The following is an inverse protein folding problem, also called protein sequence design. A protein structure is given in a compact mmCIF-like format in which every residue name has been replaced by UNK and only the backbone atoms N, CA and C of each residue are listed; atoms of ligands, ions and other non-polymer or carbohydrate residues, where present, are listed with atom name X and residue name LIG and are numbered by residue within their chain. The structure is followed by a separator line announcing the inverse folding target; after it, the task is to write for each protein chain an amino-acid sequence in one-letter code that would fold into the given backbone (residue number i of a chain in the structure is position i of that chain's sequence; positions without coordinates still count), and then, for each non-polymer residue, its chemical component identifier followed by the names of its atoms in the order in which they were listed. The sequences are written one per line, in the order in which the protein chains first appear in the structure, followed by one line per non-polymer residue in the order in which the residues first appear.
data_IF_483867444550
#
_entry.id   IF_483867444550
#
_cell.length_a   1.000
_cell.length_b   1.000
_cell.length_c   1.000
_cell.angle_alpha   90.00
_cell.angle_beta   90.00
_cell.angle_gamma   90.00
#
_symmetry.space_group_name_H-M   'P 1'
#
loop_
_entity.id
_entity.type
_entity.pdbx_description
1 polymer ?
#
# COMPACT_ATOMS: atom_id res chain seq x y z
N UNK A 1 2.17 -21.68 17.69
CA UNK A 1 1.84 -20.21 17.36
C UNK A 1 0.99 -19.69 16.45
N UNK A 2 -0.19 -19.60 16.61
CA UNK A 2 -1.42 -19.63 15.06
C UNK A 2 -0.56 -18.17 14.56
N UNK A 3 0.02 -18.07 13.15
CA UNK A 3 0.09 -16.71 12.43
C UNK A 3 -0.87 -16.02 12.41
N UNK A 4 -0.91 -15.11 12.35
CA UNK A 4 -1.95 -14.02 11.76
C UNK A 4 -2.39 -13.60 10.54
N UNK A 5 -3.79 -13.63 10.04
CA UNK A 5 -4.49 -13.54 8.83
C UNK A 5 -4.46 -12.55 8.45
N UNK A 6 -4.08 -11.94 6.97
CA UNK A 6 -4.18 -11.35 6.24
C UNK A 6 -5.16 -9.98 6.85
N UNK A 7 -6.49 -10.26 6.77
CA UNK A 7 -8.10 -9.95 7.62
C UNK A 7 -7.38 -9.41 8.77
N UNK A 8 -6.89 -9.96 9.77
CA UNK A 8 -6.55 -9.66 11.21
C UNK A 8 -5.14 -8.27 11.22
N UNK A 9 -4.66 -8.79 9.89
CA UNK A 9 -3.49 -7.53 9.67
C UNK A 9 -4.09 -6.08 9.14
N UNK A 10 -4.99 -6.19 8.34
CA UNK A 10 -5.85 -5.03 7.79
C UNK A 10 -6.54 -4.43 8.32
N UNK A 11 -7.39 -5.36 9.33
CA UNK A 11 -7.95 -5.02 10.23
C UNK A 11 -7.70 -3.94 11.47
N UNK A 12 -6.18 -4.78 12.04
CA UNK A 12 -5.13 -4.15 12.70
C UNK A 12 -4.39 -2.96 12.36
N UNK A 13 -4.25 -2.51 10.73
CA UNK A 13 -3.89 -1.30 10.52
C UNK A 13 -4.96 -0.65 9.95
N UNK A 14 -5.81 -0.55 9.97
CA UNK A 14 -7.57 0.19 9.99
C UNK A 14 -7.82 0.09 11.74
N UNK A 15 -7.78 -0.50 12.51
CA UNK A 15 -8.59 0.05 13.99
C UNK A 15 -7.36 0.64 14.48
N UNK A 16 -6.26 1.25 14.42
CA UNK A 16 -5.25 1.68 15.03
C UNK A 16 -4.70 3.41 14.21
N UNK A 17 -5.50 3.66 13.27
CA UNK A 17 -5.19 4.54 11.88
C UNK A 17 -5.47 5.81 12.98
N UNK A 18 -4.75 6.84 12.86
CA UNK A 18 -4.49 8.18 13.51
C UNK A 18 -4.08 9.10 12.31
N UNK A 19 -4.36 9.95 12.51
CA UNK A 19 -4.29 11.54 11.52
C UNK A 19 -2.76 11.26 11.11
N UNK A 20 -1.78 10.51 11.70
CA UNK A 20 -0.73 10.32 11.10
C UNK A 20 -0.43 9.60 10.26
N UNK A 21 -1.41 8.75 9.24
CA UNK A 21 -1.15 8.11 8.73
C UNK A 21 -0.64 8.12 7.39
N UNK A 22 -0.28 9.88 7.13
CA UNK A 22 -0.05 10.48 5.58
C UNK A 22 0.97 10.86 6.07
N UNK A 23 2.06 10.24 5.32
CA UNK A 23 3.72 10.28 5.50
C UNK A 23 4.47 10.65 4.07
N UNK A 24 5.10 11.90 3.92
CA UNK A 24 6.17 12.38 2.89
C UNK A 24 7.02 11.13 2.48
N UNK A 25 7.49 11.15 1.47
CA UNK A 25 8.11 10.10 0.97
C UNK A 25 9.31 9.84 1.88
N UNK A 26 10.09 10.31 2.27
CA UNK A 26 11.10 10.91 3.56
C UNK A 26 11.18 10.31 4.56
N UNK A 27 9.84 10.06 5.08
CA UNK A 27 9.25 9.37 5.75
C UNK A 27 9.19 8.04 5.83
N UNK A 28 8.66 7.59 4.86
CA UNK A 28 8.60 6.40 4.28
C UNK A 28 9.35 5.51 4.02
N UNK A 29 10.62 5.96 3.37
CA UNK A 29 12.04 5.55 3.18
C UNK A 29 12.94 5.25 4.64
N UNK A 30 12.03 5.81 5.37
CA UNK A 30 12.54 5.65 6.92
C UNK A 30 12.07 4.29 7.32
N UNK A 31 10.97 3.95 7.09
CA UNK A 31 9.75 2.85 7.74
C UNK A 31 10.35 2.11 6.78
N UNK A 32 10.56 1.94 5.64
CA UNK A 32 10.79 0.42 4.81
C UNK A 32 12.23 0.53 4.49
N UNK A 33 13.31 0.40 5.75
CA UNK A 33 14.80 0.42 5.22
C UNK A 33 15.25 -0.86 3.96
N UNK A 34 16.10 0.09 3.58
CA UNK A 34 16.50 -0.98 2.01
C UNK A 34 15.70 -0.77 0.55
N UNK A 35 14.72 0.62 0.64
CA UNK A 35 13.99 0.84 -0.47
C UNK A 35 14.35 2.02 -1.04
N UNK A 36 15.01 2.15 -2.33
CA UNK A 36 15.30 3.00 -2.76
C UNK A 36 13.94 4.45 -3.10
N UNK A 37 14.81 5.77 -3.22
CA UNK A 37 13.74 6.36 -3.64
C UNK A 37 13.29 6.56 -4.78
N UNK A 38 13.75 6.05 -5.60
CA UNK A 38 13.59 5.80 -7.13
C UNK A 38 12.41 4.70 -7.79
N UNK A 39 12.54 4.06 -6.43
CA UNK A 39 11.53 2.48 -6.13
C UNK A 39 10.15 2.96 -5.64
N UNK A 40 10.34 4.00 -4.24
CA UNK A 40 9.17 4.39 -4.44
C UNK A 40 8.45 5.48 -4.67
N UNK A 41 8.64 6.04 -5.83
CA UNK A 41 8.17 7.25 -7.13
C UNK A 41 7.62 6.32 -7.97
N UNK A 42 8.54 5.06 -8.45
CA UNK A 42 7.86 3.89 -9.38
C UNK A 42 6.48 3.53 -8.47
N UNK A 43 6.90 3.25 -7.59
CA UNK A 43 5.31 2.53 -6.56
C UNK A 43 4.31 3.13 -6.19
N UNK A 44 4.43 4.95 -6.30
CA UNK A 44 3.73 5.76 -6.03
C UNK A 44 2.71 5.73 -8.03
N UNK A 45 3.33 5.69 -8.67
CA UNK A 45 2.67 5.90 -10.27
C UNK A 45 2.15 4.68 -10.14
N UNK A 46 2.18 3.60 -10.03
CA UNK A 46 1.59 2.38 -10.24
C UNK A 46 0.79 2.39 -8.88
N UNK A 47 0.59 2.38 -8.01
CA UNK A 47 -0.83 3.23 -7.09
C UNK A 47 -1.68 4.29 -7.97
N UNK A 48 -0.65 5.16 -8.15
CA UNK A 48 -1.86 5.59 -9.07
C UNK A 48 -2.71 5.62 -10.25
N UNK A 49 -1.91 4.50 -10.89
CA UNK A 49 -2.77 3.60 -11.83
C UNK A 49 -3.76 2.67 -11.68
N UNK A 50 -3.98 2.51 -10.58
CA UNK A 50 -4.70 1.55 -9.52
C UNK A 50 -5.90 2.01 -9.06
N UNK A 51 -7.38 1.95 -9.13
CA UNK A 51 -8.01 2.98 -8.20
C UNK A 51 -8.63 2.60 -7.27
N UNK A 52 -8.30 1.27 -6.66
CA UNK A 52 -8.10 0.97 -5.54
C UNK A 52 -6.83 1.57 -4.78
N UNK A 53 -5.64 1.70 -5.07
CA UNK A 53 -4.15 2.47 -4.50
C UNK A 53 -4.11 3.79 -4.78
N UNK A 54 -4.96 4.35 -5.67
CA UNK A 54 -4.89 5.73 -5.83
C UNK A 54 -5.58 6.52 -4.55
N UNK A 55 -6.19 6.10 -4.10
CA UNK A 55 -6.77 6.96 -2.89
C UNK A 55 -5.42 7.06 -1.66
N UNK A 56 -4.47 6.38 -1.97
CA UNK A 56 -3.70 6.08 -0.82
C UNK A 56 -2.72 7.37 -1.06
N UNK A 57 -2.28 7.88 -2.01
CA UNK A 57 -1.58 9.34 -2.63
C UNK A 57 -2.24 10.86 -2.98
N UNK A 58 -1.65 11.55 -2.31
CA UNK A 58 -1.82 12.96 -2.10
C UNK A 58 -0.29 13.51 -3.12
N UNK A 59 -0.98 14.22 -3.74
CA UNK A 59 0.11 15.23 -4.36
C UNK A 59 -0.42 16.82 -4.88
N UNK A 60 -0.52 17.84 -3.59
CA UNK A 60 -0.64 19.18 -3.84
C UNK A 60 0.07 19.99 -4.18
N UNK A 61 1.30 19.39 -4.69
CA UNK A 61 2.04 20.24 -5.70
C UNK A 61 2.93 19.98 -6.27
N UNK A 62 3.90 20.10 -6.90
CA UNK A 62 4.70 19.39 -8.32
C UNK A 62 5.87 18.59 -7.29
N UNK A 63 6.72 18.65 -5.74
CA UNK A 63 7.23 18.33 -5.06
C UNK A 63 6.15 17.96 -3.84
N UNK A 64 5.07 17.57 -3.84
CA UNK A 64 4.77 17.13 -2.33
C UNK A 64 4.09 15.97 -2.49
N UNK A 65 4.32 14.89 -2.38
CA UNK A 65 3.21 13.96 -2.05
C UNK A 65 3.62 13.29 -0.62
N UNK A 66 2.24 12.99 0.04
CA UNK A 66 1.53 12.48 0.84
C UNK A 66 1.03 11.19 0.55
N UNK A 67 1.68 10.02 1.24
CA UNK A 67 1.30 8.19 1.02
C UNK A 67 0.87 8.10 2.45
N UNK A 68 -0.43 7.32 2.08
CA UNK A 68 -1.32 6.72 3.07
C UNK A 68 -0.49 5.40 3.53
N UNK A 69 -0.10 5.34 4.81
CA UNK A 69 0.81 3.87 5.03
C UNK A 69 0.06 2.53 4.75
N UNK A 70 -1.04 2.96 5.42
CA UNK A 70 -1.75 1.35 5.05
C UNK A 70 -2.14 0.96 3.72
N UNK A 71 -2.44 1.84 2.87
CA UNK A 71 -2.72 1.75 1.45
C UNK A 71 -1.13 1.35 0.73
N UNK A 72 -0.25 2.15 1.15
CA UNK A 72 1.12 1.67 0.39
C UNK A 72 1.26 0.26 0.95
N UNK A 73 1.15 -0.64 2.30
CA UNK A 73 1.27 -1.41 2.75
C UNK A 73 0.69 -2.60 1.84
N UNK A 74 -1.07 -2.39 1.86
CA UNK A 74 -2.06 -3.27 1.19
C UNK A 74 -1.18 -3.29 -0.34
N UNK A 75 -1.00 -2.45 -1.23
CA UNK A 75 -0.11 -2.13 -2.38
C UNK A 75 0.93 -3.20 -2.46
N UNK A 76 1.72 -2.66 -1.65
CA UNK A 76 3.13 -3.77 -1.03
C UNK A 76 2.80 -5.49 -1.29
N UNK A 77 1.59 -5.71 -0.57
CA UNK A 77 1.47 -7.06 -0.48
C UNK A 77 0.85 -7.72 -1.16
N UNK A 78 -0.31 -6.59 -2.16
CA UNK A 78 -1.01 -6.86 -3.82
C UNK A 78 0.35 -7.70 -5.00
N UNK A 79 1.38 -6.36 -4.67
CA UNK A 79 2.68 -6.49 -5.82
C UNK A 79 3.67 -7.89 -5.39
N UNK A 80 3.58 -8.04 -4.11
CA UNK A 80 4.16 -9.37 -4.00
C UNK A 80 3.22 -10.72 -3.97
N UNK A 81 1.77 -10.89 -4.11
CA UNK A 81 0.99 -11.96 -4.56
C UNK A 81 0.84 -11.78 -6.10
N UNK A 82 1.21 -10.81 -6.76
CA UNK A 82 1.21 -10.78 -8.01
C UNK A 82 2.54 -11.08 -8.43
N UNK A 83 3.56 -11.32 -7.49
CA UNK A 83 4.86 -10.86 -8.18
C UNK A 83 4.86 -12.56 -9.80
N UNK A 84 4.55 -13.45 -9.31
CA UNK A 84 4.92 -14.93 -9.90
C UNK A 84 3.66 -15.30 -10.88
N UNK A 85 2.58 -14.73 -10.67
CA UNK A 85 1.26 -14.73 -11.33
C UNK A 85 1.16 -14.08 -13.03
N UNK A 86 1.07 -15.16 -13.64
CA UNK A 86 0.89 -15.15 -15.13
C UNK A 86 -0.23 -14.49 -15.37
N UNK A 87 -1.21 -14.67 -14.61
CA UNK A 87 -2.50 -13.68 -14.60
C UNK A 87 -2.79 -12.83 -13.47
N UNK A 88 -2.54 -11.63 -13.03
CA UNK A 88 -2.63 -10.51 -11.93
C UNK A 88 -3.94 -10.72 -11.89
N UNK A 89 -4.27 -11.09 -10.55
CA UNK A 89 -5.17 -10.82 -9.65
C UNK A 89 -5.75 -9.31 -9.32
N UNK A 90 -6.73 -8.85 -9.45
CA UNK A 90 -6.68 -7.37 -9.44
C UNK A 90 -7.15 -7.19 -7.88
N UNK A 91 -6.57 -5.98 -7.41
CA UNK A 91 -7.31 -5.55 -5.50
C UNK A 91 -8.92 -6.03 -5.56
N UNK A 92 -9.72 -5.66 -6.11
CA UNK A 92 -11.09 -5.92 -6.40
C UNK A 92 -11.48 -7.39 -5.97
N UNK A 93 -10.68 -8.11 -6.72
CA UNK A 93 -10.93 -9.27 -6.62
C UNK A 93 -10.54 -10.42 -5.17
N UNK A 94 -9.06 -9.79 -4.70
CA UNK A 94 -8.57 -10.32 -3.53
C UNK A 94 -9.73 -10.08 -2.28
N UNK A 95 -10.20 -8.59 -2.39
CA UNK A 95 -11.21 -7.79 -1.52
C UNK A 95 -12.72 -8.82 -1.21
N UNK A 96 -13.20 -8.76 -2.37
CA UNK A 96 -14.03 -10.11 -2.75
C UNK A 96 -14.07 -10.94 -2.20
N UNK A 97 -12.87 -11.72 -2.47
CA UNK A 97 -12.34 -13.13 -1.81
C UNK A 97 -12.55 -12.82 0.25
N UNK A 98 -12.02 -11.96 0.28
CA UNK A 98 -11.21 -12.04 2.15
C UNK A 98 -12.76 -11.59 2.49
N UNK A 99 -13.85 -11.22 1.70
CA UNK A 99 -15.63 -10.83 2.59
C UNK A 99 -16.39 -12.59 2.38
N UNK A 100 -15.92 -12.90 2.02
CA UNK A 100 -16.95 -14.42 1.40
C UNK A 100 -16.02 -15.28 2.25
#
# INVERSE_FOLDING_TARGET
MKKPTLAELIESAEKNMKPDDWYRQGLILKMFHGMSKTTLVEYCKEMEAIDEFKEGILRPGHSTTFIHVHTFIWFLRWKDENKYRTKKVTPKEILKEATA
#
